data_IF_497747414497
#
_entry.id   IF_497747414497
#
_cell.length_a   1.000
_cell.length_b   1.000
_cell.length_c   1.000
_cell.angle_alpha   90.00
_cell.angle_beta   90.00
_cell.angle_gamma   90.00
#
_symmetry.space_group_name_H-M   'P 1'
#
loop_
_entity.id
_entity.type
_entity.pdbx_description
1 polymer ?
#
# COMPACT_ATOMS: atom_id res chain seq x y z
N UNK A 1 -42.39 -2.12 -6.47
CA UNK A 1 -41.41 -1.99 -5.20
C UNK A 1 -39.90 -1.57 -5.27
N UNK A 2 -39.74 -0.67 -4.79
CA UNK A 2 -38.46 0.35 -4.71
C UNK A 2 -37.23 -0.29 -4.31
N UNK A 3 -36.26 -0.87 -5.76
CA UNK A 3 -34.86 -1.84 -5.45
C UNK A 3 -34.00 -0.99 -4.64
N UNK A 4 -34.36 -1.43 -3.40
CA UNK A 4 -33.90 -0.88 -1.90
C UNK A 4 -32.10 -0.84 -2.41
N UNK A 5 -31.39 -2.06 -3.21
CA UNK A 5 -30.10 -2.15 -3.64
C UNK A 5 -29.75 -1.40 -4.89
N UNK A 6 -30.36 -1.07 -5.24
CA UNK A 6 -29.76 0.43 -6.38
C UNK A 6 -30.11 1.47 -5.48
N UNK A 7 -30.90 1.82 -4.51
CA UNK A 7 -31.15 2.84 -3.50
C UNK A 7 -29.53 2.93 -2.56
N UNK A 8 -29.20 2.03 -2.17
CA UNK A 8 -27.81 1.76 -1.29
C UNK A 8 -26.75 2.15 -2.37
N UNK A 9 -26.60 1.47 -3.59
CA UNK A 9 -25.39 1.23 -4.33
C UNK A 9 -25.43 2.86 -5.01
N UNK A 10 -26.33 3.66 -5.00
CA UNK A 10 -26.46 5.42 -5.57
C UNK A 10 -26.04 5.90 -3.91
N UNK A 11 -26.35 5.59 -3.24
CA UNK A 11 -25.80 6.45 -1.89
C UNK A 11 -24.76 6.35 -1.54
N UNK A 12 -24.23 4.87 -2.15
CA UNK A 12 -22.77 4.92 -1.32
C UNK A 12 -21.70 5.62 -2.55
N UNK A 13 -21.64 5.78 -3.87
CA UNK A 13 -21.18 6.34 -4.62
C UNK A 13 -21.76 7.91 -4.40
N UNK A 14 -22.66 8.26 -4.23
CA UNK A 14 -22.69 9.65 -3.89
C UNK A 14 -21.98 10.11 -2.39
N UNK A 15 -21.88 9.45 -1.46
CA UNK A 15 -20.94 9.96 -0.14
C UNK A 15 -19.65 9.73 -0.38
N UNK A 16 -19.57 8.56 -1.40
CA UNK A 16 -17.71 8.60 -2.10
C UNK A 16 -17.38 9.64 -2.77
N UNK A 17 -18.05 9.61 -3.65
CA UNK A 17 -17.67 11.33 -4.66
C UNK A 17 -17.91 11.96 -3.55
N UNK A 18 -18.38 12.44 -2.72
CA UNK A 18 -18.75 13.76 -1.76
C UNK A 18 -17.35 13.66 -1.03
N UNK A 19 -17.42 12.41 -0.42
CA UNK A 19 -15.66 12.27 0.31
C UNK A 19 -14.29 12.81 -0.77
N UNK A 20 -14.63 12.35 -1.41
CA UNK A 20 -13.23 12.58 -2.47
C UNK A 20 -13.66 14.32 -2.39
N UNK A 21 -14.68 14.82 -3.04
CA UNK A 21 -15.00 16.23 -3.01
C UNK A 21 -14.57 17.05 -1.97
N UNK A 22 -14.81 16.56 -0.77
CA UNK A 22 -14.38 17.51 0.22
C UNK A 22 -12.96 17.17 0.31
N UNK A 23 -12.09 15.97 0.23
CA UNK A 23 -10.66 15.68 -0.17
C UNK A 23 -10.21 16.87 -0.70
N UNK A 24 -10.33 16.95 -1.81
CA UNK A 24 -10.22 17.68 -2.66
C UNK A 24 -10.41 19.07 -2.77
N UNK A 25 -11.26 19.30 -2.20
CA UNK A 25 -11.65 20.78 -1.74
C UNK A 25 -10.60 21.01 -0.55
N UNK A 26 -10.43 20.33 0.67
CA UNK A 26 -10.06 20.84 1.50
C UNK A 26 -8.34 20.95 1.09
N UNK A 27 -8.13 19.98 -0.10
CA UNK A 27 -6.56 19.82 -0.09
C UNK A 27 -6.28 21.31 -0.95
N UNK A 28 -7.63 21.81 -2.06
CA UNK A 28 -7.30 23.02 -2.69
C UNK A 28 -7.31 24.41 -1.59
N UNK A 29 -8.18 24.20 -0.67
CA UNK A 29 -8.71 25.39 0.10
C UNK A 29 -7.11 25.63 0.92
N UNK A 30 -6.48 24.24 1.17
CA UNK A 30 -4.94 24.28 1.83
C UNK A 30 -4.18 24.73 1.21
N UNK A 31 -4.04 23.83 -0.10
CA UNK A 31 -3.07 25.06 -0.99
C UNK A 31 -3.06 26.40 -1.14
N UNK A 32 -4.64 26.75 -1.32
CA UNK A 32 -4.61 28.45 -1.27
C UNK A 32 -4.23 29.45 -0.17
N UNK A 33 -4.91 29.08 1.02
CA UNK A 33 -4.49 29.15 2.29
C UNK A 33 -3.38 28.79 2.86
N UNK A 34 -2.24 27.71 2.41
CA UNK A 34 -0.88 27.57 3.25
C UNK A 34 -0.36 28.24 3.98
N UNK A 35 0.15 28.06 4.95
CA UNK A 35 1.57 28.75 5.47
C UNK A 35 2.59 28.03 4.91
N UNK A 36 3.47 28.81 4.63
CA UNK A 36 5.02 27.75 3.87
C UNK A 36 5.50 26.16 4.39
N UNK A 37 4.65 26.33 5.64
CA UNK A 37 4.52 24.89 6.50
C UNK A 37 4.05 23.81 5.73
N UNK A 38 2.86 24.41 5.64
CA UNK A 38 1.69 23.71 5.02
C UNK A 38 1.80 22.97 3.62
N UNK A 39 2.62 24.08 2.56
CA UNK A 39 2.65 23.53 1.00
C UNK A 39 3.80 22.67 1.48
N UNK A 40 5.20 22.93 2.38
CA UNK A 40 5.95 21.80 3.19
C UNK A 40 5.56 20.27 2.86
N UNK A 41 4.39 20.46 4.03
CA UNK A 41 3.68 19.03 4.54
C UNK A 41 3.33 18.48 3.35
N UNK A 42 2.40 19.18 2.37
CA UNK A 42 1.83 18.76 1.27
C UNK A 42 2.29 18.21 -0.08
N UNK A 43 3.91 18.98 -0.07
CA UNK A 43 5.03 18.57 -0.83
C UNK A 43 5.30 17.08 -0.43
N UNK A 44 5.89 16.58 1.17
CA UNK A 44 6.08 15.41 1.72
C UNK A 44 5.25 14.31 1.43
N UNK A 45 3.81 15.00 1.32
CA UNK A 45 2.55 14.05 1.08
C UNK A 45 2.69 13.61 -0.12
N UNK A 46 2.57 14.20 -1.29
CA UNK A 46 2.08 14.11 -2.74
C UNK A 46 3.59 13.31 -3.04
N UNK A 47 5.06 13.90 -2.63
CA UNK A 47 5.96 13.13 -3.12
C UNK A 47 6.25 11.39 -2.43
N UNK A 48 6.08 11.36 -1.30
CA UNK A 48 5.98 9.88 -1.07
C UNK A 48 4.67 8.98 -1.40
N UNK A 49 3.80 9.72 -1.56
CA UNK A 49 2.56 8.89 -2.24
C UNK A 49 3.09 8.57 -3.87
N UNK A 50 3.75 9.56 -4.84
CA UNK A 50 4.38 9.09 -5.74
C UNK A 50 5.20 8.18 -5.98
N UNK A 51 5.97 8.05 -5.07
CA UNK A 51 6.93 7.02 -4.55
C UNK A 51 6.57 5.77 -3.88
N UNK A 52 5.70 5.95 -3.14
CA UNK A 52 4.85 5.04 -2.77
C UNK A 52 4.07 4.68 -3.56
N UNK A 53 3.84 4.69 -4.75
CA UNK A 53 2.95 4.53 -5.72
C UNK A 53 2.13 2.84 -5.91
N UNK A 54 3.89 2.24 -6.05
CA UNK A 54 4.26 0.79 -6.33
C UNK A 54 3.77 0.10 -4.96
N UNK A 55 3.97 0.32 -3.89
CA UNK A 55 3.80 -0.08 -2.86
C UNK A 55 2.31 -0.80 -1.86
N UNK A 56 1.53 0.89 -2.41
CA UNK A 56 0.56 0.55 -2.13
C UNK A 56 -0.27 0.05 -2.64
N UNK A 57 -0.30 0.11 -4.42
CA UNK A 57 -1.17 -0.51 -5.35
C UNK A 57 -0.53 -2.17 -5.53
N UNK A 58 0.85 -2.68 -4.63
CA UNK A 58 1.23 -3.69 -5.00
C UNK A 58 0.66 -4.44 -3.52
N UNK A 59 0.94 -4.07 -2.24
CA UNK A 59 0.30 -4.45 -0.55
C UNK A 59 -1.08 -4.76 -0.79
N UNK A 60 -1.25 -3.28 -1.58
CA UNK A 60 -3.23 -3.34 -1.31
C UNK A 60 -3.60 -4.74 -2.18
N UNK A 61 -3.52 -4.92 -3.50
CA UNK A 61 -3.74 -5.66 -4.11
C UNK A 61 -3.77 -7.05 -3.70
N UNK A 62 -2.62 -7.57 -3.23
CA UNK A 62 -2.07 -8.25 -2.44
C UNK A 62 -3.15 -9.12 -1.19
N UNK A 63 -3.09 -7.87 -0.53
CA UNK A 63 -3.47 -8.26 0.93
C UNK A 63 -5.40 -8.40 0.54
N UNK A 64 -5.95 -7.84 -0.49
CA UNK A 64 -7.46 -8.15 -1.20
C UNK A 64 -7.41 -9.43 -1.54
N UNK A 65 -6.55 -9.77 -2.85
CA UNK A 65 -6.62 -11.14 -3.00
C UNK A 65 -6.56 -12.29 -2.33
N UNK A 66 -5.43 -12.29 -1.31
CA UNK A 66 -5.75 -13.23 0.19
C UNK A 66 -6.70 -13.12 0.67
N UNK A 67 -7.48 -11.96 1.02
CA UNK A 67 -8.53 -11.95 2.39
C UNK A 67 -9.98 -12.99 0.98
N UNK A 68 -10.11 -12.70 0.26
CA UNK A 68 -10.93 -13.31 -1.00
C UNK A 68 -10.69 -15.05 -1.12
N UNK A 69 -8.90 -15.16 -1.00
CA UNK A 69 -8.92 -17.01 -1.52
C UNK A 69 -9.41 -17.33 0.50
N UNK A 70 -9.00 -16.60 1.48
CA UNK A 70 -9.41 -17.22 2.97
C UNK A 70 -10.69 -16.67 2.96
N UNK A 71 -11.44 -16.47 2.40
CA UNK A 71 -13.21 -15.93 3.14
C UNK A 71 -13.45 -17.04 2.08
N UNK A 72 -13.45 -17.54 0.85
CA UNK A 72 -13.92 -19.15 0.04
C UNK A 72 -12.87 -20.15 0.62
N UNK A 73 -11.88 -19.85 1.09
CA UNK A 73 -11.08 -21.51 1.50
C UNK A 73 -10.70 -22.17 0.33
N UNK A 74 -10.65 -21.56 -0.65
CA UNK A 74 -10.23 -22.23 -2.08
C UNK A 74 -9.93 -21.29 -2.88
N UNK A 75 -8.35 -21.66 -3.64
CA UNK A 75 -7.69 -21.05 -4.86
C UNK A 75 -8.59 -21.08 -5.75
N UNK A 76 -8.66 -20.54 -6.72
CA UNK A 76 -9.72 -20.36 -7.59
C UNK A 76 -8.26 -20.58 -8.97
N UNK A 77 -9.31 -21.26 -9.97
CA UNK A 77 -7.98 -21.06 -11.22
C UNK A 77 -7.75 -19.57 -11.70
N UNK A 78 -8.44 -19.19 -11.58
CA UNK A 78 -9.07 -17.52 -12.03
C UNK A 78 -7.91 -16.91 -11.34
N UNK A 79 -7.88 -17.00 -9.63
CA UNK A 79 -7.34 -16.14 -9.09
C UNK A 79 -5.83 -16.54 -9.18
N UNK A 80 -5.48 -17.76 -9.04
CA UNK A 80 -3.82 -17.97 -9.79
C UNK A 80 -3.77 -17.84 -10.90
N UNK A 81 -4.59 -17.70 -12.28
CA UNK A 81 -4.21 -17.05 -13.48
C UNK A 81 -3.89 -15.59 -13.35
N UNK A 82 -4.71 -15.01 -12.90
CA UNK A 82 -4.66 -13.27 -12.18
C UNK A 82 -2.75 -13.49 -12.02
N UNK A 83 -2.37 -13.93 -11.12
CA UNK A 83 -1.12 -14.01 -10.09
C UNK A 83 -0.30 -14.25 -11.16
N UNK A 84 -0.27 -14.98 -12.26
CA UNK A 84 0.38 -15.54 -13.42
C UNK A 84 0.76 -14.37 -14.28
N UNK A 85 -0.29 -13.75 -14.76
CA UNK A 85 -0.99 -12.81 -15.64
C UNK A 85 0.28 -11.58 -15.20
N UNK A 86 0.27 -11.18 -13.87
CA UNK A 86 0.74 -10.19 -13.01
C UNK A 86 2.53 -10.40 -13.15
N UNK A 87 2.73 -11.37 -12.70
CA UNK A 87 3.85 -11.81 -12.93
C UNK A 87 4.96 -11.98 -14.54
N UNK A 88 4.16 -12.01 -15.85
CA UNK A 88 4.54 -12.33 -16.79
C UNK A 88 4.39 -10.99 -17.32
N UNK A 89 3.64 -9.88 -17.29
CA UNK A 89 3.50 -8.54 -17.34
C UNK A 89 5.23 -7.74 -16.50
N UNK A 90 5.75 -8.55 -15.79
CA UNK A 90 6.88 -7.82 -15.03
C UNK A 90 8.07 -8.50 -15.62
N UNK A 91 7.82 -9.65 -16.76
CA UNK A 91 9.06 -10.82 -16.68
C UNK A 91 9.80 -11.38 -15.89
N UNK A 92 8.89 -11.73 -14.85
CA UNK A 92 9.95 -12.03 -13.74
C UNK A 92 10.70 -13.26 -14.25
N UNK A 93 9.64 -14.41 -14.54
CA UNK A 93 10.42 -15.47 -15.47
C UNK A 93 9.31 -15.86 -16.27
N UNK A 94 9.94 -17.03 -17.51
CA UNK A 94 9.24 -17.43 -18.56
C UNK A 94 7.76 -18.42 -18.03
N UNK A 95 6.79 -18.36 -18.71
CA UNK A 95 5.63 -18.69 -18.38
C UNK A 95 5.64 -19.80 -18.32
N UNK A 96 6.49 -21.15 -19.08
CA UNK A 96 6.19 -22.26 -18.52
C UNK A 96 6.98 -22.57 -17.25
N UNK A 97 7.76 -21.65 -16.90
CA UNK A 97 8.15 -21.75 -15.08
C UNK A 97 7.16 -21.74 -14.47
N UNK A 98 6.31 -20.59 -14.60
CA UNK A 98 5.12 -19.62 -13.40
C UNK A 98 3.91 -21.08 -13.39
N UNK A 99 3.69 -21.88 -14.87
CA UNK A 99 2.80 -22.70 -14.58
C UNK A 99 3.14 -23.78 -13.83
N UNK A 100 3.99 -24.11 -13.30
CA UNK A 100 4.70 -25.29 -12.27
C UNK A 100 4.57 -24.75 -10.91
N UNK A 101 4.90 -23.30 -10.96
CA UNK A 101 4.30 -23.15 -9.40
C UNK A 101 3.51 -23.06 -8.43
N UNK A 102 3.36 -23.28 -7.33
CA UNK A 102 2.10 -23.39 -6.36
C UNK A 102 1.72 -22.09 -6.28
N UNK A 103 0.24 -21.66 -6.21
CA UNK A 103 -0.30 -20.48 -5.70
C UNK A 103 0.64 -19.80 -4.64
N UNK A 104 1.28 -20.34 -3.44
CA UNK A 104 2.17 -19.30 -2.21
C UNK A 104 3.30 -19.09 -2.76
N UNK A 105 4.18 -20.22 -3.70
CA UNK A 105 5.46 -19.19 -5.05
C UNK A 105 4.83 -18.19 -5.48
N UNK A 106 3.55 -17.96 -6.19
CA UNK A 106 3.50 -16.76 -7.14
C UNK A 106 3.54 -16.04 -6.22
N UNK A 107 2.88 -16.05 -5.50
CA UNK A 107 2.62 -14.84 -4.20
C UNK A 107 4.13 -14.54 -3.44
N UNK A 108 4.30 -15.37 -3.49
CA UNK A 108 6.07 -14.68 -2.46
C UNK A 108 7.03 -14.46 -3.77
N UNK A 109 7.05 -14.51 -5.32
CA UNK A 109 7.93 -13.79 -6.11
C UNK A 109 7.11 -12.40 -6.56
N UNK A 110 5.65 -11.93 -5.86
CA UNK A 110 5.13 -10.85 -5.88
C UNK A 110 5.65 -9.91 -5.10
N UNK A 111 5.87 -10.77 -3.65
CA UNK A 111 6.06 -10.52 -2.52
C UNK A 111 7.86 -9.83 -2.69
N UNK A 112 8.38 -10.69 -3.26
CA UNK A 112 10.04 -10.65 -3.50
C UNK A 112 9.97 -9.31 -4.38
N UNK A 113 9.66 -8.92 -5.80
CA UNK A 113 9.45 -7.98 -6.91
C UNK A 113 9.51 -6.56 -5.69
N UNK A 114 8.61 -6.60 -4.25
CA UNK A 114 8.18 -5.49 -4.12
C UNK A 114 9.19 -5.09 -3.07
N UNK A 115 10.15 -6.03 -2.66
CA UNK A 115 11.29 -5.64 -1.57
C UNK A 115 12.64 -4.87 -2.01
N UNK A 116 12.88 -4.61 -3.60
CA UNK A 116 13.20 -3.77 -4.02
C UNK A 116 12.72 -2.24 -3.46
N UNK A 117 11.83 -2.06 -4.18
CA UNK A 117 10.93 -0.46 -3.82
C UNK A 117 10.45 -0.21 -2.66
N UNK A 118 10.61 -1.06 -1.41
CA UNK A 118 10.12 -1.03 -0.23
C UNK A 118 11.58 -0.95 0.47
N UNK A 119 12.46 -1.23 0.36
CA UNK A 119 13.83 -0.82 0.55
C UNK A 119 14.38 0.66 0.41
N UNK A 120 14.11 0.97 -0.90
CA UNK A 120 14.24 1.96 -1.39
C UNK A 120 13.47 3.28 -0.67
N UNK A 121 12.28 2.73 -0.54
CA UNK A 121 11.32 3.63 0.10
C UNK A 121 11.32 4.33 1.36
N UNK A 122 11.42 3.37 2.47
CA UNK A 122 11.66 3.05 3.58
C UNK A 122 13.52 3.86 3.63
N UNK A 123 14.03 3.41 3.13
CA UNK A 123 15.73 3.99 2.92
C UNK A 123 15.39 5.28 2.91
N UNK A 124 14.75 6.37 1.83
CA UNK A 124 14.29 7.28 1.75
C UNK A 124 13.73 8.16 3.13
N UNK A 125 12.80 6.81 3.08
CA UNK A 125 12.15 7.56 4.33
C UNK A 125 13.29 8.05 5.66
N UNK A 126 14.44 6.99 5.77
CA UNK A 126 15.31 7.28 7.26
C UNK A 126 15.85 8.50 6.98
N UNK A 127 16.20 8.34 5.77
CA UNK A 127 16.93 9.53 5.39
C UNK A 127 16.44 11.13 5.75
N UNK A 128 15.21 10.92 5.14
CA UNK A 128 14.41 12.23 5.78
C UNK A 128 14.09 12.49 7.31
N UNK A 129 13.94 11.28 8.01
CA UNK A 129 14.33 10.83 9.89
C UNK A 129 15.19 11.34 10.11
N UNK A 130 16.32 11.01 9.45
CA UNK A 130 17.92 11.11 10.17
C UNK A 130 17.73 12.97 10.08
N UNK A 131 17.38 13.59 8.91
CA UNK A 131 17.88 14.84 8.64
C UNK A 131 16.91 16.08 9.27
N UNK A 132 15.88 15.47 9.66
CA UNK A 132 14.68 15.57 10.66
C UNK A 132 15.62 16.11 12.22
N UNK A 133 15.72 14.63 12.67
CA UNK A 133 16.53 15.38 13.59
C UNK A 133 17.86 15.79 14.09
N UNK A 134 18.78 15.30 13.09
CA UNK A 134 19.39 16.73 12.67
C UNK A 134 18.92 17.83 12.89
N UNK A 135 18.34 18.23 11.98
CA UNK A 135 17.50 19.50 12.05
C UNK A 135 16.81 20.20 13.44
N UNK A 136 16.32 19.42 14.13
CA UNK A 136 15.43 19.96 15.74
C UNK A 136 16.74 19.83 16.72
N UNK A 137 18.08 18.88 16.66
CA UNK A 137 18.49 18.75 17.52
C UNK A 137 19.98 20.20 17.02
N UNK A 138 19.87 20.86 16.10
CA UNK A 138 20.17 22.25 15.71
C UNK A 138 21.62 21.69 15.44
N UNK A 139 22.04 20.52 15.10
CA UNK A 139 23.09 20.11 14.33
C UNK A 139 23.65 20.62 13.00
N UNK A 140 22.58 21.52 12.56
CA UNK A 140 22.71 22.04 10.88
C UNK A 140 23.42 23.31 11.29
N UNK A 141 23.56 23.60 12.49
CA UNK A 141 23.39 25.18 12.45
C UNK A 141 22.11 25.81 12.60
N UNK A 142 22.14 26.92 12.49
CA UNK A 142 21.00 29.01 12.51
C UNK A 142 20.40 28.28 11.41
N UNK A 143 20.01 27.08 10.48
CA UNK A 143 19.05 27.11 9.83
C UNK A 143 18.03 27.14 9.85
N UNK A 144 17.50 28.48 9.42
CA UNK A 144 15.98 28.92 10.02
C UNK A 144 14.79 27.76 8.96
N UNK A 145 15.38 26.51 8.22
CA UNK A 145 14.56 25.26 7.55
C UNK A 145 13.95 24.64 8.33
N UNK A 146 14.37 24.24 9.53
CA UNK A 146 13.64 23.62 10.49
C UNK A 146 12.42 23.15 10.72
N UNK A 147 11.56 24.42 10.38
CA UNK A 147 10.06 24.18 10.37
C UNK A 147 9.25 23.29 9.13
N UNK A 148 10.26 23.67 8.26
CA UNK A 148 9.86 23.19 6.60
C UNK A 148 10.01 21.54 6.53
N UNK A 149 11.08 21.34 7.04
CA UNK A 149 11.94 19.74 6.75
C UNK A 149 10.59 18.72 7.99
N UNK A 150 10.55 19.82 8.59
CA UNK A 150 9.30 19.27 9.92
C UNK A 150 7.90 18.90 9.00
N UNK A 151 7.70 19.83 8.62
CA UNK A 151 6.49 19.85 7.74
C UNK A 151 6.91 19.08 6.35
N UNK A 152 7.49 18.71 5.94
CA UNK A 152 8.37 17.73 4.61
C UNK A 152 7.81 15.88 5.66
N UNK A 153 8.33 16.58 6.56
CA UNK A 153 8.37 15.03 7.19
C UNK A 153 7.22 14.53 7.49
N UNK A 154 6.57 15.12 8.06
CA UNK A 154 4.89 14.85 8.49
C UNK A 154 4.20 14.78 7.17
N UNK A 155 4.23 14.94 6.27
CA UNK A 155 3.70 14.48 4.98
C UNK A 155 4.40 13.07 4.58
N UNK A 156 5.45 13.41 4.95
CA UNK A 156 6.14 11.48 3.69
C UNK A 156 5.72 10.52 5.30
N UNK A 157 5.89 11.13 6.25
CA UNK A 157 5.34 10.18 7.81
C UNK A 157 3.91 9.58 6.99
N UNK A 158 2.62 10.11 7.20
CA UNK A 158 1.50 9.70 6.83
C UNK A 158 1.31 8.83 5.76
N UNK A 159 2.18 8.75 4.72
CA UNK A 159 1.74 7.87 3.64
C UNK A 159 2.97 6.43 3.72
N UNK A 160 3.73 7.26 4.61
CA UNK A 160 4.65 5.65 4.70
C UNK A 160 4.28 5.07 5.79
N UNK A 161 3.61 5.62 6.70
CA UNK A 161 2.60 4.71 8.20
C UNK A 161 1.59 3.73 7.26
N UNK A 162 1.03 4.56 5.74
CA UNK A 162 -0.07 3.73 5.23
C UNK A 162 0.39 2.51 4.45
N UNK A 163 1.52 2.87 3.86
CA UNK A 163 2.29 2.18 2.96
C UNK A 163 2.62 0.75 4.12
N UNK A 164 2.77 1.13 5.17
CA UNK A 164 3.41 0.25 6.03
C UNK A 164 2.52 -0.79 6.97
N UNK A 165 1.06 -0.06 6.76
CA UNK A 165 0.10 -0.57 7.34
C UNK A 165 -0.41 -2.25 6.33
N UNK A 166 -0.18 -1.23 5.08
CA UNK A 166 -0.70 -2.72 4.10
C UNK A 166 -0.16 -3.25 3.75
N UNK A 167 1.13 -3.13 4.30
CA UNK A 167 2.58 -4.31 3.73
C UNK A 167 2.04 -5.69 5.21
N UNK A 168 1.92 -4.77 6.37
CA UNK A 168 1.26 -5.95 7.45
C UNK A 168 0.29 -6.62 7.06
N UNK A 169 -0.84 -6.02 6.47
CA UNK A 169 -2.06 -6.69 6.46
C UNK A 169 -1.67 -7.57 5.34
N UNK A 170 -0.66 -7.54 4.09
CA UNK A 170 -0.80 -8.76 3.49
C UNK A 170 0.41 -9.55 3.88
N UNK A 171 1.15 -9.29 4.83
CA UNK A 171 2.44 -10.28 5.81
C UNK A 171 1.69 -10.98 6.11
N UNK A 172 0.17 -11.17 7.10
CA UNK A 172 -0.57 -11.05 7.79
C UNK A 172 -1.73 -12.37 7.30
N UNK A 173 -1.93 -11.61 6.18
CA UNK A 173 -3.15 -12.54 5.06
C UNK A 173 -2.41 -13.97 4.44
N UNK A 174 -1.17 -13.70 4.24
CA UNK A 174 -0.55 -14.59 3.63
C UNK A 174 0.09 -15.57 4.61
N UNK A 175 0.30 -15.27 6.00
CA UNK A 175 0.79 -16.03 7.23
C UNK A 175 -0.76 -17.05 7.03
N UNK A 176 -1.68 -16.15 7.52
CA UNK A 176 -2.61 -17.70 7.79
C UNK A 176 -3.44 -18.15 6.45
N UNK A 177 -3.36 -17.67 5.18
CA UNK A 177 -3.12 -18.35 4.35
C UNK A 177 -2.57 -19.75 4.58
N UNK A 178 -0.98 -19.86 4.74
CA UNK A 178 -0.26 -20.54 4.92
C UNK A 178 -0.58 -21.58 6.22
N UNK A 179 -1.09 -20.93 7.25
CA UNK A 179 -1.53 -21.72 8.21
C UNK A 179 -2.96 -22.72 8.06
N UNK A 180 -4.08 -22.13 7.14
CA UNK A 180 -5.22 -22.96 6.79
C UNK A 180 -4.82 -24.62 6.07
N UNK A 181 -3.59 -24.13 4.85
CA UNK A 181 -3.43 -25.07 4.49
C UNK A 181 -2.76 -26.30 5.07
N UNK A 182 -1.92 -25.92 6.51
CA UNK A 182 -1.33 -26.61 6.84
C UNK A 182 -2.68 -27.85 7.66
N UNK A 183 -3.10 -26.92 8.48
CA UNK A 183 -4.78 -27.59 9.34
C UNK A 183 -5.25 -28.28 8.27
N UNK A 184 -5.55 -28.64 7.05
CA UNK A 184 -6.19 -28.93 5.76
C UNK A 184 -5.48 -30.18 5.74
N UNK A 185 -4.20 -30.34 5.17
CA UNK A 185 -3.25 -31.30 5.31
C UNK A 185 -3.21 -32.56 6.72
N UNK A 186 -3.18 -31.56 7.52
CA UNK A 186 -2.97 -32.82 8.72
C UNK A 186 -4.32 -33.57 9.15
N UNK A 187 -5.22 -32.79 8.49
CA UNK A 187 -7.25 -33.49 8.53
C UNK A 187 -6.90 -34.69 7.77
N UNK A 188 -6.47 -34.39 6.81
CA UNK A 188 -6.46 -35.70 5.21
C UNK A 188 -5.70 -36.84 5.27
N UNK A 189 -4.56 -36.44 6.70
CA UNK A 189 -3.21 -37.59 7.00
C UNK A 189 -4.20 -38.75 8.79
N UNK A 190 -5.59 -38.16 8.95
CA UNK A 190 -6.00 -38.41 10.13
C UNK A 190 -7.37 -40.00 9.63
#
# INVERSE_FOLDING_TARGET
>A
MMNWEKIAWWTFWITFGFLIFLLFYGLTISFITASSVEIAYLLGLISFLLLGNRLLFGYGWLSNLLDNVLSVKEVDFLQKEKVKERLEKRNFEPEETLQELSFKALIMLLLKDLDYYRYTYYGIFLLLTLITLMAKLNLLGEFIIGKYIEGVFWGAATITFFVWGLEQLSKVSFVEYNLIGIKENNKKEE
#
